data_IF_007093756694
#
_entry.id   IF_007093756694
#
_cell.length_a   1.000
_cell.length_b   1.000
_cell.length_c   1.000
_cell.angle_alpha   90.00
_cell.angle_beta   90.00
_cell.angle_gamma   90.00
#
_symmetry.space_group_name_H-M   'P 1'
#
loop_
_entity.id
_entity.type
_entity.pdbx_description
1 polymer ?
#
# COMPACT_ATOMS: atom_id res chain seq x y z
N UNK A 1 30.74 5.77 -54.36
CA UNK A 1 29.81 7.04 -55.18
C UNK A 1 28.35 6.47 -55.10
N UNK A 2 27.44 7.06 -54.51
CA UNK A 2 26.07 7.30 -54.76
C UNK A 2 25.33 7.43 -53.67
N UNK A 3 25.51 9.01 -52.73
CA UNK A 3 24.42 9.53 -52.10
C UNK A 3 22.86 9.59 -52.72
N UNK A 4 22.18 8.79 -51.80
CA UNK A 4 20.68 9.15 -51.94
C UNK A 4 20.06 9.93 -50.76
N UNK A 5 19.81 11.19 -50.38
CA UNK A 5 18.96 11.88 -49.60
C UNK A 5 17.29 11.30 -49.33
N UNK A 6 17.14 11.48 -48.11
CA UNK A 6 16.07 11.14 -47.34
C UNK A 6 15.58 12.39 -46.55
N UNK A 7 14.71 12.93 -47.32
CA UNK A 7 13.80 14.30 -46.54
C UNK A 7 13.04 13.77 -45.48
N UNK A 8 13.19 14.57 -44.36
CA UNK A 8 12.52 14.71 -43.24
C UNK A 8 11.29 15.28 -43.50
N UNK A 9 9.98 15.15 -43.48
CA UNK A 9 8.94 15.58 -43.29
C UNK A 9 8.30 16.28 -41.84
N UNK A 10 8.62 17.09 -41.18
CA UNK A 10 7.68 17.47 -40.16
C UNK A 10 6.82 17.76 -40.01
N UNK A 11 5.47 16.88 -39.34
CA UNK A 11 4.29 17.09 -38.96
C UNK A 11 4.12 17.66 -37.89
N UNK A 12 3.77 18.89 -37.33
CA UNK A 12 3.30 19.24 -35.68
C UNK A 12 1.77 19.41 -35.58
N UNK A 13 1.87 18.37 -34.68
CA UNK A 13 0.13 18.10 -34.09
C UNK A 13 -0.36 19.54 -33.07
N UNK A 14 -1.05 20.17 -33.08
CA UNK A 14 -1.53 21.42 -32.59
C UNK A 14 -1.92 20.55 -31.06
N UNK A 15 -2.08 21.45 -30.17
CA UNK A 15 -2.44 21.15 -28.63
C UNK A 15 -4.18 20.57 -28.45
N UNK A 16 -3.90 19.53 -27.66
CA UNK A 16 -5.56 19.16 -27.22
C UNK A 16 -5.55 19.32 -25.59
N UNK A 17 -6.92 19.93 -25.51
CA UNK A 17 -7.23 20.31 -24.34
C UNK A 17 -7.53 19.38 -23.19
N UNK A 18 -7.20 18.60 -22.85
CA UNK A 18 -7.48 17.70 -21.86
C UNK A 18 -7.65 17.74 -20.77
N UNK A 19 -8.67 18.25 -19.93
CA UNK A 19 -9.03 18.45 -18.28
C UNK A 19 -7.90 17.41 -17.35
N UNK A 20 -7.68 18.53 -16.57
CA UNK A 20 -6.31 18.14 -15.29
C UNK A 20 -7.81 17.62 -14.05
N UNK A 21 -7.56 16.08 -14.15
CA UNK A 21 -8.32 15.55 -12.67
C UNK A 21 -7.18 15.27 -11.52
N UNK A 22 -7.00 16.08 -10.97
CA UNK A 22 -5.92 15.91 -9.20
C UNK A 22 -5.57 14.62 -8.98
N UNK A 23 -4.70 13.64 -9.50
CA UNK A 23 -4.18 12.39 -8.71
C UNK A 23 -2.70 12.79 -8.37
N UNK A 24 -2.82 12.27 -6.98
CA UNK A 24 -1.72 12.69 -5.85
C UNK A 24 -0.76 11.43 -5.89
N UNK A 25 -0.69 10.44 -6.67
CA UNK A 25 0.13 9.18 -7.22
C UNK A 25 0.99 9.33 -8.30
N UNK A 26 2.19 10.13 -8.30
CA UNK A 26 3.10 10.24 -9.27
C UNK A 26 4.38 10.09 -8.14
N UNK A 27 5.43 9.35 -8.89
CA UNK A 27 6.92 9.26 -8.61
C UNK A 27 7.42 10.85 -8.24
N UNK A 28 8.30 11.12 -7.87
CA UNK A 28 9.12 12.56 -7.59
C UNK A 28 9.24 13.32 -8.89
N UNK A 29 8.48 14.25 -8.60
CA UNK A 29 9.11 14.62 -9.78
C UNK A 29 10.70 15.57 -9.75
N UNK A 30 11.26 15.61 -10.60
CA UNK A 30 12.91 15.97 -10.89
C UNK A 30 12.52 17.16 -10.48
N UNK A 31 13.15 18.31 -9.82
CA UNK A 31 13.78 19.59 -9.11
C UNK A 31 13.91 20.67 -10.47
N UNK A 32 13.27 20.00 -11.50
CA UNK A 32 12.81 21.39 -12.62
C UNK A 32 11.40 22.03 -12.55
N UNK A 33 10.89 23.32 -12.20
CA UNK A 33 10.37 23.85 -12.22
C UNK A 33 9.22 23.84 -10.96
N UNK A 34 9.02 24.78 -10.19
CA UNK A 34 8.60 25.26 -9.38
C UNK A 34 7.56 25.87 -10.23
N UNK A 35 5.81 24.71 -10.01
CA UNK A 35 4.58 25.35 -11.20
C UNK A 35 3.94 26.37 -10.08
N UNK A 36 3.71 27.52 -10.44
CA UNK A 36 2.61 28.23 -9.77
C UNK A 36 1.78 27.58 -9.08
N UNK A 37 1.89 27.33 -7.58
CA UNK A 37 1.03 26.71 -7.09
C UNK A 37 -0.79 27.96 -7.22
N UNK A 38 -1.80 26.84 -7.76
CA UNK A 38 -2.36 27.43 -8.21
C UNK A 38 -3.12 27.90 -6.41
N UNK A 39 -4.37 29.06 -6.16
CA UNK A 39 -5.18 28.83 -4.88
C UNK A 39 -5.90 27.95 -4.88
N UNK A 40 -6.57 27.01 -5.48
CA UNK A 40 -6.88 25.95 -5.51
C UNK A 40 -6.18 24.53 -4.99
N UNK A 41 -5.12 24.10 -5.89
CA UNK A 41 -3.98 23.69 -4.89
C UNK A 41 -3.90 23.95 -3.66
N UNK A 42 -3.50 24.96 -3.16
CA UNK A 42 -2.85 25.44 -1.59
C UNK A 42 -4.09 25.18 -0.89
N UNK A 43 -5.70 25.01 -1.29
CA UNK A 43 -6.88 25.01 -0.62
C UNK A 43 -6.77 23.68 -0.48
N UNK A 44 -6.43 22.64 -1.29
CA UNK A 44 -6.91 21.21 -1.09
C UNK A 44 -5.70 20.58 -0.34
N UNK A 45 -4.06 21.39 -0.48
CA UNK A 45 -2.83 20.92 0.72
C UNK A 45 -3.33 21.18 1.87
N UNK A 46 -4.15 22.57 1.98
CA UNK A 46 -4.19 22.63 3.70
C UNK A 46 -4.98 22.02 4.38
N UNK A 47 -5.97 21.70 3.18
CA UNK A 47 -7.20 20.35 3.62
C UNK A 47 -6.82 19.50 4.21
N UNK A 48 -5.74 19.00 3.36
CA UNK A 48 -5.38 17.62 3.51
C UNK A 48 -4.36 17.96 4.74
N UNK A 49 -3.94 18.74 5.24
CA UNK A 49 -2.68 18.89 6.36
C UNK A 49 -3.39 18.89 7.00
N UNK A 50 -4.87 19.75 7.53
CA UNK A 50 -5.57 19.51 8.75
C UNK A 50 -6.37 18.19 9.34
N UNK A 51 -6.59 17.61 7.81
CA UNK A 51 -7.25 16.03 8.18
C UNK A 51 -5.89 15.60 8.43
N UNK A 52 -4.68 15.48 7.84
CA UNK A 52 -3.84 14.18 8.37
C UNK A 52 -3.27 14.96 10.24
N UNK A 53 -3.40 16.00 10.48
CA UNK A 53 -3.02 16.50 11.61
C UNK A 53 -4.40 15.73 12.66
N UNK A 54 -5.47 15.38 11.84
CA UNK A 54 -6.52 15.46 13.00
C UNK A 54 -6.31 13.81 12.98
N UNK A 55 -5.88 13.13 12.39
CA UNK A 55 -5.71 11.65 11.97
C UNK A 55 -4.82 11.15 12.63
N UNK A 56 -3.95 12.29 13.04
CA UNK A 56 -2.59 11.39 13.86
C UNK A 56 -2.65 11.47 15.36
N UNK A 57 -3.04 13.49 15.47
CA UNK A 57 -2.87 13.75 16.89
C UNK A 57 -4.51 13.64 17.56
N UNK A 58 -5.20 13.37 17.16
CA UNK A 58 -6.58 13.15 17.49
C UNK A 58 -7.52 14.71 17.37
N UNK A 59 -8.00 14.26 18.64
CA UNK A 59 -9.50 15.35 19.07
C UNK A 59 -8.14 16.93 19.43
N UNK A 60 -8.10 18.30 18.83
CA UNK A 60 -7.91 19.30 18.51
C UNK A 60 -8.85 20.51 19.04
N UNK A 61 -7.90 21.58 19.61
CA UNK A 61 -8.90 23.08 19.34
C UNK A 61 -8.42 23.65 17.84
N UNK A 62 -9.32 24.34 17.35
CA UNK A 62 -8.89 25.48 15.87
C UNK A 62 -7.36 25.72 16.43
N UNK A 63 -7.01 26.89 17.97
CA UNK A 63 -6.42 27.32 17.94
C UNK A 63 -4.74 26.28 17.88
N UNK A 64 -5.10 25.09 18.18
CA UNK A 64 -3.86 24.20 18.35
C UNK A 64 -3.60 23.78 16.85
N UNK A 65 -4.59 23.35 15.98
CA UNK A 65 -4.44 23.42 14.91
C UNK A 65 -3.61 24.03 13.75
N UNK A 66 -3.86 25.49 14.10
CA UNK A 66 -3.48 26.96 13.90
C UNK A 66 -1.86 26.47 13.82
N UNK A 67 -1.74 26.81 15.06
CA UNK A 67 -0.38 25.93 15.99
C UNK A 67 0.71 25.15 15.47
N UNK A 68 -0.37 23.71 15.39
CA UNK A 68 0.48 22.72 14.49
C UNK A 68 1.10 22.52 12.65
N UNK A 69 -0.29 23.44 12.11
CA UNK A 69 -0.29 22.75 10.97
C UNK A 69 0.48 24.27 10.08
N UNK A 70 0.81 25.74 11.12
CA UNK A 70 1.30 26.84 10.66
C UNK A 70 -0.27 27.63 10.13
N UNK A 71 -0.85 27.64 9.87
CA UNK A 71 -2.18 28.05 9.16
C UNK A 71 -2.33 29.19 9.94
N UNK A 72 -3.22 30.33 8.93
CA UNK A 72 -3.76 31.51 10.03
C UNK A 72 -4.96 30.64 10.87
N UNK A 73 -5.41 31.22 12.16
CA UNK A 73 -6.81 30.84 12.24
C UNK A 73 -8.29 31.08 11.91
N UNK A 74 -8.05 32.25 10.96
CA UNK A 74 -8.82 32.17 10.01
C UNK A 74 -9.39 30.98 8.82
N UNK A 75 -7.79 30.49 8.33
CA UNK A 75 -7.81 29.46 6.91
C UNK A 75 -8.11 28.58 7.96
N UNK A 76 -7.83 27.68 8.77
CA UNK A 76 -8.02 26.90 9.79
C UNK A 76 -10.16 26.79 10.30
N UNK A 77 -10.06 27.88 10.72
CA UNK A 77 -11.86 27.83 11.18
C UNK A 77 -12.59 28.16 9.91
N UNK A 78 -12.04 28.27 8.86
CA UNK A 78 -13.01 28.26 7.59
C UNK A 78 -12.91 27.07 6.71
N UNK A 79 -11.67 26.12 7.18
CA UNK A 79 -11.70 24.98 6.41
C UNK A 79 -12.42 23.75 7.64
N UNK A 80 -12.33 23.83 8.99
CA UNK A 80 -12.98 23.12 9.62
C UNK A 80 -14.35 23.48 9.50
N UNK A 81 -15.12 24.11 9.19
CA UNK A 81 -16.44 24.82 9.04
C UNK A 81 -17.18 24.02 7.81
N UNK A 82 -16.22 23.93 6.73
CA UNK A 82 -16.36 23.37 5.46
C UNK A 82 -15.96 21.98 5.53
N UNK A 83 -14.96 21.04 6.00
CA UNK A 83 -14.91 20.04 6.57
C UNK A 83 -16.01 19.19 8.06
N UNK A 84 -16.60 19.99 8.52
CA UNK A 84 -18.11 19.66 9.26
C UNK A 84 -19.10 19.65 8.39
N UNK A 85 -19.00 20.54 7.48
CA UNK A 85 -20.59 20.47 6.23
C UNK A 85 -20.48 19.45 5.58
N UNK A 86 -19.07 19.23 5.08
CA UNK A 86 -18.91 17.96 4.43
C UNK A 86 -18.89 16.33 5.22
N UNK A 87 -18.97 16.40 6.86
CA UNK A 87 -19.11 14.83 7.45
C UNK A 87 -17.55 14.64 7.71
N UNK A 88 -16.74 15.10 7.49
CA UNK A 88 -14.99 14.46 7.92
C UNK A 88 -14.99 14.84 8.93
N UNK A 89 -15.05 15.96 9.86
CA UNK A 89 -14.72 16.48 11.01
C UNK A 89 -16.42 16.55 11.55
N UNK A 90 -16.51 16.47 13.28
CA UNK A 90 -17.28 16.88 14.41
C UNK A 90 -16.59 17.42 15.45
N UNK A 91 -17.58 18.26 15.89
CA UNK A 91 -17.17 18.62 17.25
C UNK A 91 -16.78 18.31 18.54
N UNK A 92 -16.11 17.37 19.14
CA UNK A 92 -16.21 16.52 20.69
C UNK A 92 -16.52 16.97 21.76
N UNK A 93 -17.04 18.06 21.98
CA UNK A 93 -16.84 19.19 23.52
C UNK A 93 -16.11 19.74 23.65
N UNK A 94 -15.68 20.25 24.79
CA UNK A 94 -14.87 21.25 25.25
C UNK A 94 -13.79 20.67 25.61
N UNK A 95 -12.75 21.61 25.73
CA UNK A 95 -11.29 21.35 26.73
C UNK A 95 -12.22 21.67 28.09
N UNK A 96 -11.47 20.29 28.66
CA UNK A 96 -11.59 20.65 29.89
C UNK A 96 -10.73 22.33 30.90
N UNK A 97 -10.81 22.85 31.52
CA UNK A 97 -10.31 24.33 31.95
C UNK A 97 -10.23 24.12 33.19
N UNK A 98 -8.44 24.30 33.23
CA UNK A 98 -7.44 24.52 34.79
C UNK A 98 -7.29 26.16 34.73
N UNK A 99 -8.10 26.96 33.77
CA UNK A 99 -7.99 28.76 34.20
C UNK A 99 -9.07 29.40 33.92
N UNK A 100 -8.68 31.05 34.09
CA UNK A 100 -9.57 31.94 33.34
C UNK A 100 -9.65 31.83 31.73
N UNK A 101 -10.89 31.56 31.11
CA UNK A 101 -11.18 31.61 29.91
C UNK A 101 -12.13 31.01 29.60
N UNK A 102 -12.89 31.64 28.45
CA UNK A 102 -14.37 29.84 27.13
C UNK A 102 -13.24 29.07 27.33
N UNK A 103 -13.84 27.54 27.44
CA UNK A 103 -13.48 26.38 27.37
C UNK A 103 -13.62 26.33 25.22
N UNK A 104 -12.33 25.79 25.01
CA UNK A 104 -11.87 25.81 23.94
C UNK A 104 -12.53 24.58 23.08
N UNK A 105 -13.50 24.32 22.11
CA UNK A 105 -14.01 23.33 21.37
C UNK A 105 -13.29 22.81 20.75
N UNK A 106 -13.29 21.46 20.93
CA UNK A 106 -12.48 20.15 20.18
C UNK A 106 -13.17 20.03 19.18
N UNK A 107 -12.15 19.70 17.36
CA UNK A 107 -13.12 19.12 16.60
C UNK A 107 -11.81 17.70 16.51
N UNK A 108 -12.41 16.85 16.09
CA UNK A 108 -12.03 15.65 15.15
C UNK A 108 -12.35 15.21 14.20
N UNK A 109 -11.59 13.97 13.54
CA UNK A 109 -11.67 13.65 12.39
C UNK A 109 -13.49 12.73 12.47
N UNK A 110 -14.43 13.07 11.92
CA UNK A 110 -15.49 11.47 12.26
C UNK A 110 -15.27 10.73 11.44
N UNK A 111 -14.54 9.53 12.35
CA UNK A 111 -14.30 7.68 11.84
C UNK A 111 -15.34 7.39 11.39
N UNK A 112 -16.91 7.82 12.09
CA UNK A 112 -17.68 6.39 12.11
C UNK A 112 -18.78 7.54 10.51
N UNK A 113 -18.34 8.85 10.30
CA UNK A 113 -18.77 9.13 9.48
C UNK A 113 -18.91 8.56 7.94
N UNK A 114 -18.30 8.05 7.45
CA UNK A 114 -17.68 7.61 6.31
C UNK A 114 -17.19 5.62 6.39
N UNK A 115 -17.56 5.09 5.18
CA UNK A 115 -16.82 4.09 5.44
C UNK A 115 -16.10 3.75 3.67
N UNK A 116 -15.33 2.55 3.78
CA UNK A 116 -14.01 2.34 2.59
C UNK A 116 -14.70 0.96 2.36
N UNK A 117 -14.69 0.62 1.23
CA UNK A 117 -14.21 -1.05 1.10
C UNK A 117 -13.48 -1.03 0.32
N UNK A 118 -12.59 -2.29 1.40
CA UNK A 118 -11.65 -2.74 1.15
C UNK A 118 -11.44 -4.10 0.32
N UNK A 119 -11.11 -4.26 -0.65
CA UNK A 119 -10.75 -5.93 -1.31
C UNK A 119 -9.69 -6.75 -1.74
N UNK A 120 -9.13 -8.05 -0.83
CA UNK A 120 -7.85 -8.41 -1.19
C UNK A 120 -8.33 -9.55 -1.98
N UNK A 121 -7.39 -9.43 -3.49
CA UNK A 121 -7.56 -10.76 -4.25
C UNK A 121 -6.40 -11.49 -4.72
N UNK A 122 -5.73 -11.15 -3.26
CA UNK A 122 -4.76 -11.82 -3.85
C UNK A 122 -4.21 -13.11 -2.82
N UNK A 123 -5.83 -13.84 -2.21
CA UNK A 123 -5.43 -15.17 -2.05
C UNK A 123 -5.91 -16.44 -2.64
N UNK A 124 -5.62 -17.70 -2.69
CA UNK A 124 -5.47 -18.69 -3.87
C UNK A 124 -7.18 -19.11 -4.40
N UNK A 125 -7.73 -19.46 -2.73
CA UNK A 125 -9.17 -19.80 -2.77
C UNK A 125 -10.20 -18.64 -2.77
N UNK A 126 -10.12 -17.72 -2.17
CA UNK A 126 -10.93 -16.86 -1.46
C UNK A 126 -10.75 -15.21 -2.21
N UNK A 127 -11.47 -14.51 -2.11
CA UNK A 127 -11.17 -13.26 -2.61
C UNK A 127 -12.04 -12.66 -1.07
N UNK A 128 -11.38 -11.52 -0.62
CA UNK A 128 -11.82 -11.18 0.75
C UNK A 128 -12.01 -9.57 0.51
N UNK A 129 -13.47 -9.21 1.21
CA UNK A 129 -13.77 -7.84 1.31
C UNK A 129 -14.41 -7.35 2.28
N UNK A 130 -14.14 -6.26 2.71
CA UNK A 130 -14.42 -5.82 4.04
C UNK A 130 -14.99 -4.08 3.99
N UNK A 131 -16.07 -3.91 4.60
CA UNK A 131 -16.42 -2.32 5.14
C UNK A 131 -15.75 -1.50 6.10
N UNK A 132 -14.70 -0.81 6.01
CA UNK A 132 -13.79 -0.24 7.35
C UNK A 132 -14.25 1.20 7.40
N UNK A 133 -14.05 1.53 8.71
CA UNK A 133 -14.18 2.77 8.83
C UNK A 133 -13.10 3.49 8.73
N UNK A 134 -12.38 4.80 8.57
CA UNK A 134 -11.42 5.55 8.59
C UNK A 134 -10.75 5.24 9.09
N UNK A 135 -10.41 4.71 10.62
CA UNK A 135 -9.38 4.29 11.10
C UNK A 135 -8.82 2.53 10.92
N UNK A 136 -9.18 1.87 9.54
CA UNK A 136 -8.84 0.71 9.24
C UNK A 136 -9.52 0.05 10.40
N UNK A 137 -10.64 0.07 11.01
CA UNK A 137 -11.61 -0.94 11.51
C UNK A 137 -12.30 -1.84 10.60
N UNK A 138 -12.31 -3.19 10.96
CA UNK A 138 -13.67 -3.71 9.98
C UNK A 138 -14.88 -3.99 10.63
N UNK A 139 -15.53 -3.45 9.73
CA UNK A 139 -17.26 -3.22 10.68
C UNK A 139 -18.30 -4.68 9.76
N UNK A 140 -17.54 -4.88 8.63
CA UNK A 140 -18.27 -6.48 7.83
C UNK A 140 -17.24 -7.20 7.06
N UNK A 141 -17.52 -7.71 7.21
CA UNK A 141 -16.88 -8.72 5.94
C UNK A 141 -18.03 -9.48 4.98
N UNK A 142 -17.40 -9.64 3.76
CA UNK A 142 -17.78 -11.09 2.70
C UNK A 142 -16.50 -11.69 2.14
N UNK A 143 -17.27 -12.54 1.48
CA UNK A 143 -15.95 -13.57 0.96
C UNK A 143 -16.95 -14.11 -0.10
N UNK A 144 -15.87 -14.44 -1.15
CA UNK A 144 -16.63 -15.17 -2.16
C UNK A 144 -15.53 -16.41 -2.66
N UNK A 145 -15.32 -17.26 -3.50
CA UNK A 145 -14.81 -18.22 -3.67
C UNK A 145 -13.94 -18.17 -5.06
N UNK A 146 -12.96 -18.46 -5.41
CA UNK A 146 -12.47 -18.43 -6.41
C UNK A 146 -12.65 -18.96 -7.39
N UNK A 147 -13.22 -18.42 -8.68
CA UNK A 147 -14.05 -19.25 -9.63
C UNK A 147 -13.20 -20.46 -10.34
N UNK A 148 -13.72 -21.56 -10.35
CA UNK A 148 -12.80 -22.53 -11.12
C UNK A 148 -12.67 -22.14 -12.62
N UNK A 149 -13.23 -21.45 -12.94
CA UNK A 149 -13.15 -20.66 -14.96
C UNK A 149 -12.61 -19.34 -14.65
N UNK A 150 -11.74 -19.29 -15.31
CA UNK A 150 -10.91 -17.51 -15.22
C UNK A 150 -12.02 -16.68 -15.40
N UNK A 151 -12.87 -17.13 -16.79
CA UNK A 151 -13.93 -16.11 -17.45
C UNK A 151 -14.51 -15.48 -16.08
N UNK A 152 -15.24 -15.73 -15.24
CA UNK A 152 -15.61 -15.50 -13.95
C UNK A 152 -15.54 -14.50 -13.19
N UNK A 153 -13.97 -14.57 -12.91
CA UNK A 153 -13.27 -13.87 -11.41
C UNK A 153 -13.86 -12.52 -11.70
N UNK A 154 -13.78 -11.97 -12.87
CA UNK A 154 -13.98 -10.51 -12.64
C UNK A 154 -15.46 -10.42 -12.20
N UNK A 155 -16.70 -10.96 -13.10
CA UNK A 155 -18.01 -11.17 -12.33
C UNK A 155 -17.99 -11.13 -11.03
N UNK A 156 -17.17 -11.99 -10.38
CA UNK A 156 -17.12 -12.17 -8.67
C UNK A 156 -16.95 -11.53 -7.57
N UNK A 157 -15.65 -10.62 -8.84
CA UNK A 157 -15.04 -9.01 -8.15
C UNK A 157 -16.18 -8.14 -7.94
N UNK A 158 -16.94 -7.75 -9.09
CA UNK A 158 -17.87 -7.01 -9.29
C UNK A 158 -19.14 -7.08 -8.29
N UNK A 159 -19.46 -8.15 -8.09
CA UNK A 159 -20.59 -8.98 -7.42
C UNK A 159 -20.21 -8.54 -5.79
N UNK A 160 -18.70 -8.96 -5.60
CA UNK A 160 -18.34 -8.85 -4.01
C UNK A 160 -18.34 -6.99 -3.49
N UNK A 161 -17.93 -6.65 -4.67
CA UNK A 161 -17.72 -5.16 -4.54
C UNK A 161 -19.13 -4.59 -4.31
N UNK A 162 -20.49 -5.17 -5.22
CA UNK A 162 -21.63 -4.41 -4.62
C UNK A 162 -22.21 -4.83 -3.40
N UNK A 163 -22.10 -6.27 -3.03
CA UNK A 163 -22.66 -6.20 -1.82
C UNK A 163 -22.19 -5.84 -0.63
N UNK A 164 -20.61 -5.76 -0.45
CA UNK A 164 -20.14 -4.57 0.08
C UNK A 164 -20.76 -3.07 0.71
N UNK A 165 -20.50 -3.10 -0.82
CA UNK A 165 -21.07 -1.11 -0.70
C UNK A 165 -22.83 -1.03 -0.50
N UNK A 166 -23.62 -2.11 -0.99
CA UNK A 166 -24.34 -2.33 -0.20
C UNK A 166 -24.97 -2.07 1.40
N UNK A 167 -24.13 -2.64 2.28
CA UNK A 167 -23.69 -3.39 3.47
C UNK A 167 -23.11 -2.08 4.39
N UNK A 168 -22.70 -1.30 3.70
CA UNK A 168 -21.84 -0.22 3.98
C UNK A 168 -22.58 0.47 5.15
N UNK A 169 -23.70 0.72 5.02
CA UNK A 169 -24.98 1.86 6.04
C UNK A 169 -24.35 2.92 6.60
N UNK A 170 -23.56 3.42 5.62
CA UNK A 170 -23.12 5.19 5.54
C UNK A 170 -22.68 5.32 4.48
N UNK A 171 -22.09 6.36 3.94
CA UNK A 171 -22.02 7.21 3.37
C UNK A 171 -19.89 6.47 2.52
N UNK A 172 -20.01 5.70 1.47
CA UNK A 172 -18.32 5.40 1.44
C UNK A 172 -18.00 6.16 0.44
N UNK A 173 -16.74 6.48 0.64
CA UNK A 173 -15.59 7.26 0.46
C UNK A 173 -14.71 6.99 -0.49
N UNK A 174 -14.66 5.81 -1.16
CA UNK A 174 -14.29 5.04 -2.06
C UNK A 174 -14.47 3.50 -1.95
N UNK A 175 -13.64 2.43 -2.86
CA UNK A 175 -13.18 1.28 -3.17
C UNK A 175 -11.65 1.37 -3.31
N UNK A 176 -11.03 0.92 -2.31
CA UNK A 176 -9.80 0.14 -2.45
C UNK A 176 -9.56 -1.47 -2.73
N UNK A 177 -8.79 -1.93 -4.01
CA UNK A 177 -7.92 -3.22 -4.20
C UNK A 177 -6.70 -3.22 -4.21
N UNK A 178 -6.40 -4.35 -3.03
CA UNK A 178 -5.13 -5.26 -3.75
C UNK A 178 -5.27 -6.69 -4.19
N UNK A 179 -4.54 -5.90 -5.40
CA UNK A 179 -4.73 -7.26 -6.43
C UNK A 179 -2.88 -8.09 -6.67
N UNK A 180 -2.92 -8.98 -6.68
CA UNK A 180 -1.85 -10.07 -7.29
C UNK A 180 -1.07 -9.08 -8.34
N UNK A 181 -0.16 -9.68 -8.27
CA UNK A 181 0.77 -9.24 -9.80
C UNK A 181 1.16 -7.44 -10.30
N UNK A 182 1.07 -7.31 -11.14
CA UNK A 182 1.98 -6.03 -11.43
C UNK A 182 0.68 -5.38 -11.91
N UNK A 183 0.30 -4.00 -10.94
CA UNK A 183 -0.58 -2.78 -11.46
C UNK A 183 0.19 -1.77 -11.82
N UNK A 184 -0.80 -0.98 -12.49
CA UNK A 184 0.19 0.63 -13.29
C UNK A 184 -0.79 1.66 -12.34
N UNK A 185 -0.23 2.76 -12.52
CA UNK A 185 -0.76 3.62 -11.47
C UNK A 185 -2.05 4.26 -12.38
N UNK A 186 -2.74 3.58 -13.15
CA UNK A 186 -4.16 3.77 -13.27
C UNK A 186 -5.05 2.65 -12.75
N UNK A 187 -4.78 2.33 -11.96
CA UNK A 187 -5.49 0.88 -11.97
C UNK A 187 -5.39 -0.69 -12.51
N UNK A 188 -4.71 -0.21 -13.49
CA UNK A 188 -4.58 -1.69 -14.76
C UNK A 188 -3.85 -2.70 -14.25
N UNK A 189 -4.13 -3.60 -14.05
CA UNK A 189 -3.64 -4.98 -13.73
C UNK A 189 -2.94 -5.20 -15.22
N UNK A 190 -1.61 -5.16 -15.25
CA UNK A 190 -0.70 -5.69 -16.04
C UNK A 190 -0.42 -7.06 -16.34
N UNK A 191 -0.57 -7.56 -15.58
CA UNK A 191 -0.34 -8.94 -15.40
C UNK A 191 -0.44 -9.53 -13.96
N UNK A 192 -1.36 -10.77 -13.99
CA UNK A 192 -1.55 -11.15 -12.78
C UNK A 192 -1.98 -13.09 -12.89
N UNK A 193 -0.62 -13.75 -13.13
CA UNK A 193 -0.85 -14.91 -13.47
C UNK A 193 -1.99 -16.15 -12.54
N UNK A 194 -1.93 -15.74 -11.37
CA UNK A 194 -2.77 -16.13 -10.41
C UNK A 194 -4.43 -16.40 -11.05
N UNK A 195 -4.87 -15.14 -11.68
CA UNK A 195 -6.16 -14.74 -12.03
C UNK A 195 -6.38 -14.96 -13.61
N UNK A 196 -5.15 -14.88 -14.38
CA UNK A 196 -4.70 -15.05 -15.75
C UNK A 196 -5.49 -14.10 -16.28
N UNK A 197 -5.02 -13.08 -15.62
CA UNK A 197 -5.44 -11.44 -15.89
C UNK A 197 -4.19 -11.14 -16.70
N UNK A 198 -4.70 -10.37 -17.78
CA UNK A 198 -3.35 -9.40 -18.45
C UNK A 198 -4.20 -8.23 -19.01
N UNK A 199 -3.77 -7.30 -18.79
CA UNK A 199 -4.29 -5.74 -19.55
C UNK A 199 -5.85 -5.32 -18.98
N UNK A 200 -6.00 -5.60 -17.59
CA UNK A 200 -7.15 -6.11 -16.76
C UNK A 200 -7.46 -4.35 -16.37
N UNK A 201 -7.94 -2.95 -16.89
CA UNK A 201 -8.80 -1.69 -16.48
C UNK A 201 -9.56 -2.06 -15.21
N UNK A 202 -9.36 -2.74 -14.23
CA UNK A 202 -9.73 -2.82 -12.81
C UNK A 202 -10.36 -1.76 -12.35
N UNK A 203 -9.70 -0.54 -12.10
CA UNK A 203 -10.18 0.57 -11.72
C UNK A 203 -11.39 0.84 -12.32
N UNK A 204 -11.09 1.18 -13.76
CA UNK A 204 -12.55 1.70 -14.34
C UNK A 204 -13.36 0.59 -14.49
N UNK A 205 -13.25 -0.34 -14.58
CA UNK A 205 -14.31 -1.01 -14.49
C UNK A 205 -15.06 -1.43 -13.29
N UNK A 206 -14.64 -1.07 -11.93
CA UNK A 206 -15.40 -0.94 -10.67
C UNK A 206 -15.92 0.20 -10.74
N UNK A 207 -15.29 1.21 -11.07
CA UNK A 207 -16.03 2.57 -10.83
C UNK A 207 -17.19 3.15 -11.69
N UNK A 208 -16.80 1.86 -12.78
CA UNK A 208 -18.13 2.41 -13.84
C UNK A 208 -19.32 1.11 -12.56
N UNK A 209 -19.31 0.47 -12.60
CA UNK A 209 -20.05 -0.60 -11.75
C UNK A 209 -20.78 0.24 -10.68
N UNK A 210 -19.99 0.81 -9.43
CA UNK A 210 -20.31 1.82 -7.99
C UNK A 210 -20.40 2.87 -8.43
N UNK A 211 -20.07 3.68 -9.03
CA UNK A 211 -20.22 5.24 -9.32
C UNK A 211 -19.46 5.49 -8.27
N UNK A 212 -18.60 5.17 -7.45
CA UNK A 212 -17.26 5.34 -6.41
C UNK A 212 -16.18 5.70 -7.26
N UNK A 213 -15.41 6.39 -6.38
CA UNK A 213 -13.99 6.62 -6.52
C UNK A 213 -13.07 5.39 -6.36
N UNK A 214 -12.41 4.79 -7.15
CA UNK A 214 -11.76 2.92 -7.18
C UNK A 214 -10.30 3.66 -6.77
N UNK A 215 -9.56 2.60 -6.35
CA UNK A 215 -7.98 2.66 -6.40
C UNK A 215 -7.60 1.28 -6.25
N UNK A 216 -6.62 0.46 -7.04
CA UNK A 216 -5.97 -0.55 -7.26
C UNK A 216 -4.77 -0.18 -7.68
N UNK A 217 -3.67 -1.45 -6.42
CA UNK A 217 -2.97 -1.75 -6.34
C UNK A 217 -2.18 -3.32 -6.52
N UNK A 218 -0.75 -3.18 -6.21
CA UNK A 218 -0.36 -4.89 -5.83
C UNK A 218 -0.67 -4.82 -4.83
N UNK A 219 -1.34 -5.84 -4.14
CA UNK A 219 -1.37 -6.30 -2.87
C UNK A 219 0.02 -6.29 -1.36
N UNK A 220 1.25 -6.13 -2.07
CA UNK A 220 2.42 -5.91 -1.24
C UNK A 220 2.73 -4.43 -0.98
N UNK A 221 1.93 -3.76 -2.09
CA UNK A 221 2.16 -2.18 -1.91
C UNK A 221 1.29 -1.87 -1.37
N UNK A 222 -0.28 -2.05 -1.22
CA UNK A 222 -1.57 -1.58 -0.59
C UNK A 222 -1.06 -2.35 1.20
N UNK A 223 -0.38 -3.20 0.86
CA UNK A 223 0.10 -4.22 2.47
C UNK A 223 0.95 -3.14 3.68
N UNK A 224 2.27 -2.41 2.69
CA UNK A 224 3.34 -1.73 3.18
C UNK A 224 2.43 -0.08 3.52
N UNK A 225 1.44 0.14 2.65
CA UNK A 225 0.73 1.16 3.15
C UNK A 225 -0.02 1.05 4.83
N UNK A 226 -0.76 -0.03 5.04
CA UNK A 226 -1.17 -0.53 6.74
C UNK A 226 -0.14 -0.43 7.56
N UNK A 227 1.06 -0.90 6.85
CA UNK A 227 2.01 -1.03 8.07
C UNK A 227 2.49 0.18 8.74
N UNK A 228 2.82 1.33 7.16
CA UNK A 228 3.09 2.83 7.63
C UNK A 228 1.91 3.49 8.25
N UNK A 229 0.81 3.44 7.85
CA UNK A 229 -0.29 4.43 8.25
C UNK A 229 -0.91 3.54 9.99
N UNK A 230 -0.95 2.55 10.09
CA UNK A 230 -1.44 1.66 11.48
C UNK A 230 -0.36 0.93 12.10
N UNK A 231 0.39 0.41 11.32
CA UNK A 231 1.65 -0.44 12.20
C UNK A 231 3.06 0.25 12.34
N UNK A 232 2.78 1.07 12.76
CA UNK A 232 3.94 2.36 13.10
C UNK A 232 5.29 2.04 12.38
N UNK A 233 5.32 1.51 11.45
CA UNK A 233 6.61 1.56 10.37
C UNK A 233 7.12 2.86 9.87
N UNK A 234 8.58 3.05 9.89
CA UNK A 234 8.94 4.24 9.51
C UNK A 234 8.52 4.45 7.93
N UNK A 235 9.67 6.17 8.07
CA UNK A 235 9.10 6.15 6.56
C UNK A 235 10.16 5.61 5.04
N UNK A 236 11.25 4.95 5.99
CA UNK A 236 12.18 3.97 4.79
C UNK A 236 11.56 2.53 5.28
N UNK A 237 10.62 1.69 4.93
CA UNK A 237 10.34 0.54 4.97
C UNK A 237 10.16 -0.52 4.11
N UNK A 238 10.27 -1.68 4.09
CA UNK A 238 10.49 -3.07 3.33
C UNK A 238 9.11 -3.79 3.66
N UNK A 239 8.28 -4.13 3.48
CA UNK A 239 7.02 -5.39 3.75
C UNK A 239 7.54 -6.30 2.63
N UNK A 240 7.90 -7.31 3.07
CA UNK A 240 7.90 -9.06 2.37
C UNK A 240 6.74 -9.70 2.98
N UNK A 241 6.03 -9.56 2.33
CA UNK A 241 4.57 -10.64 1.96
C UNK A 241 4.78 -12.27 1.51
N UNK A 242 4.85 -13.17 2.52
CA UNK A 242 4.92 -14.25 2.33
C UNK A 242 3.76 -15.08 2.29
N UNK A 243 3.40 -15.67 0.95
CA UNK A 243 1.92 -16.56 0.92
C UNK A 243 2.44 -17.65 0.25
N UNK A 244 1.24 -17.41 -0.84
CA UNK A 244 1.57 -18.52 -1.77
C UNK A 244 2.76 -18.53 -2.95
N UNK A 245 3.07 -17.02 -2.92
CA UNK A 245 4.27 -16.48 -4.00
C UNK A 245 5.65 -15.61 -2.24
N UNK A 246 5.99 -15.19 -3.18
CA UNK A 246 6.51 -13.64 -2.46
C UNK A 246 6.79 -12.54 -2.67
N UNK A 247 5.80 -11.35 -2.27
CA UNK A 247 6.18 -10.26 -3.07
C UNK A 247 6.75 -9.22 -1.86
N UNK A 248 6.73 -8.06 -2.17
CA UNK A 248 7.35 -6.81 -1.73
C UNK A 248 6.59 -5.45 -1.99
N UNK A 249 6.27 -4.95 -0.86
CA UNK A 249 6.26 -3.33 -1.10
C UNK A 249 7.00 -2.36 -0.25
N UNK A 250 7.48 -1.36 -0.48
CA UNK A 250 8.64 -0.44 -0.41
C UNK A 250 7.85 1.02 -0.15
N UNK A 251 8.56 1.51 0.87
CA UNK A 251 8.24 2.87 1.23
C UNK A 251 10.00 3.41 1.07
N UNK A 252 10.09 4.76 0.50
CA UNK A 252 11.25 5.50 0.63
C UNK A 252 10.70 7.36 0.93
N UNK A 253 11.03 7.94 2.14
CA UNK A 253 10.86 8.74 2.96
C UNK A 253 8.88 9.09 2.79
N UNK A 254 8.40 7.79 2.94
CA UNK A 254 7.33 7.83 3.17
C UNK A 254 6.46 7.57 1.89
N UNK A 255 6.96 7.51 0.84
CA UNK A 255 6.28 7.09 -0.41
C UNK A 255 6.23 5.47 -1.17
N UNK A 256 5.43 5.44 -1.68
CA UNK A 256 5.65 4.16 -2.46
C UNK A 256 6.59 3.81 -3.72
N UNK A 257 7.25 3.01 -3.81
CA UNK A 257 8.37 3.18 -4.81
C UNK A 257 7.68 2.10 -5.52
N UNK A 258 7.28 2.48 -7.07
CA UNK A 258 6.39 1.47 -8.01
C UNK A 258 7.97 1.09 -8.88
N UNK A 259 8.80 1.60 -9.21
CA UNK A 259 9.75 2.04 -10.43
C UNK A 259 9.07 2.03 -11.36
N UNK A 260 10.23 2.00 -12.61
CA UNK A 260 9.52 2.82 -14.20
C UNK A 260 8.00 1.67 -14.47
N UNK A 261 8.13 0.87 -14.16
CA UNK A 261 7.39 -0.39 -14.91
C UNK A 261 6.70 -1.14 -14.45
N UNK A 262 6.21 0.09 -12.76
CA UNK A 262 5.48 -0.88 -11.96
C UNK A 262 5.71 -2.67 -11.22
N UNK A 263 7.08 -2.61 -11.19
CA UNK A 263 7.43 -3.72 -10.85
C UNK A 263 8.79 -3.99 -9.96
N UNK A 264 8.85 -2.47 -9.06
CA UNK A 264 9.71 -2.49 -8.09
C UNK A 264 9.29 -3.39 -6.64
N UNK A 265 9.68 -4.03 -6.56
CA UNK A 265 9.28 -5.54 -4.68
C UNK A 265 8.86 -6.73 -5.51
N UNK A 266 9.28 -7.14 -6.39
CA UNK A 266 9.28 -8.65 -7.53
C UNK A 266 10.65 -8.80 -7.05
N UNK A 267 10.90 -9.36 -5.51
CA UNK A 267 12.31 -9.74 -5.31
C UNK A 267 11.82 -11.30 -4.89
N UNK A 268 10.74 -11.89 -4.75
CA UNK A 268 10.32 -13.21 -5.13
C UNK A 268 11.25 -13.79 -6.19
N UNK A 269 11.19 -13.14 -7.23
CA UNK A 269 11.51 -14.01 -8.92
C UNK A 269 13.27 -13.74 -9.07
N UNK A 270 13.92 -12.66 -7.43
CA UNK A 270 15.27 -12.88 -7.66
C UNK A 270 15.83 -13.85 -7.42
N UNK A 271 17.00 -14.66 -8.20
CA UNK A 271 17.53 -15.41 -8.01
C UNK A 271 18.68 -15.53 -6.42
N UNK A 272 18.46 -16.32 -5.87
CA UNK A 272 19.85 -16.19 -4.14
C UNK A 272 20.62 -17.77 -4.46
N UNK A 273 21.50 -17.30 -4.31
CA UNK A 273 22.92 -18.51 -4.68
C UNK A 273 22.95 -18.34 -6.21
N UNK A 274 24.35 -19.02 -6.25
CA UNK A 274 25.10 -19.13 -7.42
C UNK A 274 24.70 -20.96 -8.14
N UNK A 275 24.42 -21.85 -7.69
CA UNK A 275 24.41 -23.07 -8.38
C UNK A 275 23.12 -23.64 -7.74
N UNK A 276 22.58 -23.09 -8.82
CA UNK A 276 21.18 -24.62 -8.92
C UNK A 276 19.84 -23.91 -7.49
N UNK A 277 19.09 -24.82 -7.52
CA UNK A 277 17.97 -24.62 -6.52
C UNK A 277 16.77 -25.13 -6.99
N UNK A 278 15.55 -24.88 -6.61
CA UNK A 278 14.54 -25.29 -6.78
C UNK A 278 13.90 -24.35 -7.93
N UNK A 279 13.03 -24.98 -8.85
CA UNK A 279 12.32 -24.58 -10.54
C UNK A 279 10.90 -23.49 -9.51
N UNK A 280 11.52 -22.37 -10.05
CA UNK A 280 10.30 -21.41 -9.82
C UNK A 280 9.06 -21.43 -10.40
N UNK A 281 7.67 -21.09 -10.30
CA UNK A 281 6.25 -20.96 -11.08
C UNK A 281 6.82 -20.25 -12.60
N UNK A 282 7.62 -19.39 -12.44
CA UNK A 282 7.94 -18.00 -13.32
C UNK A 282 9.29 -19.29 -14.69
N UNK A 283 9.60 -20.21 -14.60
CA UNK A 283 10.85 -21.02 -15.11
C UNK A 283 11.95 -20.93 -14.91
N UNK A 284 12.39 -19.63 -13.69
CA UNK A 284 13.56 -19.64 -13.18
C UNK A 284 14.08 -20.96 -12.66
N UNK A 285 15.35 -20.52 -12.02
CA UNK A 285 15.95 -21.42 -10.99
C UNK A 285 16.53 -20.94 -9.83
N UNK A 286 16.12 -20.97 -8.36
CA UNK A 286 16.80 -20.78 -7.54
C UNK A 286 16.25 -19.17 -7.59
N UNK A 287 14.83 -19.01 -7.84
CA UNK A 287 14.41 -17.48 -7.11
C UNK A 287 14.10 -17.90 -5.68
N UNK A 288 14.33 -16.41 -5.37
CA UNK A 288 13.74 -16.53 -3.57
C UNK A 288 12.56 -17.29 -3.35
N UNK A 289 11.31 -16.67 -3.99
CA UNK A 289 9.77 -16.92 -4.14
C UNK A 289 9.81 -19.37 -3.30
N UNK A 290 10.66 -19.71 -4.34
CA UNK A 290 10.79 -21.57 -4.73
C UNK A 290 11.43 -21.91 -3.56
N UNK A 291 11.89 -21.33 -2.31
CA UNK A 291 12.98 -21.46 -0.99
C UNK A 291 11.46 -20.91 -0.13
N UNK A 292 11.10 -20.25 -0.30
CA UNK A 292 10.30 -18.82 0.61
C UNK A 292 8.55 -19.17 0.75
N UNK A 293 8.14 -19.38 -0.70
CA UNK A 293 7.34 -19.07 -0.40
C UNK A 293 6.37 -20.08 0.84
N UNK A 294 4.91 -20.24 1.32
CA UNK A 294 4.47 -21.29 2.40
C UNK A 294 4.55 -22.81 1.64
N UNK A 295 3.78 -22.91 -0.09
CA UNK A 295 4.32 -24.27 0.02
C UNK A 295 5.14 -24.83 -0.51
N UNK A 296 6.29 -24.30 0.14
CA UNK A 296 7.44 -24.42 -0.31
C UNK A 296 8.47 -25.31 0.95
N UNK A 297 8.10 -23.73 1.92
CA UNK A 297 9.06 -24.12 3.33
C UNK A 297 7.80 -25.36 3.83
N UNK A 298 6.67 -25.40 3.66
CA UNK A 298 5.78 -26.88 3.94
C UNK A 298 6.26 -28.07 3.50
N UNK A 299 6.40 -28.16 2.45
CA UNK A 299 7.44 -29.29 1.68
C UNK A 299 8.41 -29.76 2.47
N UNK A 300 9.55 -28.43 2.39
CA UNK A 300 10.85 -28.94 3.20
C UNK A 300 10.53 -29.57 4.65
N UNK A 301 9.66 -29.05 5.62
CA UNK A 301 9.20 -29.36 6.76
C UNK A 301 8.62 -30.48 6.48
N UNK A 302 8.19 -31.30 5.41
CA UNK A 302 7.41 -32.32 5.68
C UNK A 302 8.40 -33.49 5.04
N UNK A 303 9.91 -33.39 4.97
CA UNK A 303 10.30 -34.06 4.60
C UNK A 303 10.93 -35.06 5.55
N UNK A 304 11.31 -36.28 5.40
CA UNK A 304 11.24 -37.39 6.55
C UNK A 304 12.84 -37.09 6.95
N UNK A 305 12.76 -37.06 8.20
CA UNK A 305 14.26 -36.38 8.76
C UNK A 305 14.47 -35.13 9.03
N UNK A 306 13.46 -34.13 8.15
CA UNK A 306 13.46 -32.57 8.34
C UNK A 306 14.22 -31.84 9.78
N UNK A 307 15.00 -31.41 10.00
CA UNK A 307 15.53 -30.22 10.99
C UNK A 307 14.52 -29.01 10.59
N UNK A 308 13.35 -28.98 11.26
CA UNK A 308 12.74 -28.00 11.42
C UNK A 308 13.31 -26.43 11.39
N UNK A 309 13.98 -26.64 12.41
CA UNK A 309 15.03 -25.25 12.81
C UNK A 309 16.34 -24.90 11.37
N UNK A 310 16.82 -25.99 10.86
CA UNK A 310 17.36 -25.65 9.73
C UNK A 310 16.75 -25.50 8.71
N UNK A 311 15.65 -26.03 8.61
CA UNK A 311 14.68 -25.34 7.09
C UNK A 311 14.50 -23.70 7.23
N UNK A 312 13.77 -23.82 7.86
CA UNK A 312 13.35 -22.46 8.24
C UNK A 312 14.83 -20.96 8.76
N UNK A 313 16.09 -21.46 8.98
CA UNK A 313 16.79 -20.88 9.34
C UNK A 313 17.41 -20.64 7.47
N UNK A 314 17.64 -21.64 6.78
CA UNK A 314 18.40 -21.69 5.32
C UNK A 314 17.48 -20.78 4.83
N UNK A 315 15.64 -20.62 4.62
CA UNK A 315 15.22 -19.74 4.11
C UNK A 315 15.37 -18.47 4.64
N UNK A 316 15.67 -18.23 5.81
CA UNK A 316 15.81 -17.02 6.42
C UNK A 316 17.56 -16.76 5.51
N UNK A 317 17.68 -17.58 5.54
CA UNK A 317 19.90 -16.63 4.78
C UNK A 317 19.53 -16.68 3.54
N UNK A 318 18.34 -16.94 2.91
CA UNK A 318 18.46 -16.72 1.38
C UNK A 318 17.68 -15.59 1.56
N UNK A 319 16.49 -15.18 2.10
CA UNK A 319 15.95 -13.70 2.43
C UNK A 319 16.81 -12.84 2.81
N UNK A 320 17.70 -13.05 3.70
CA UNK A 320 18.81 -11.77 4.08
C UNK A 320 20.05 -11.70 2.76
N UNK A 321 20.38 -12.81 2.04
CA UNK A 321 21.32 -12.17 0.74
C UNK A 321 20.38 -11.84 -0.28
N UNK A 322 18.95 -11.69 -0.25
CA UNK A 322 18.06 -11.00 -1.26
C UNK A 322 18.06 -9.47 -0.44
N UNK A 323 17.52 -9.13 0.41
CA UNK A 323 17.53 -8.10 1.26
C UNK A 323 18.86 -7.54 1.29
N UNK A 324 19.97 -8.09 1.24
CA UNK A 324 21.26 -7.00 2.01
C UNK A 324 21.39 -5.85 0.88
N UNK A 325 21.21 -6.18 -0.68
CA UNK A 325 22.12 -5.32 -1.27
C UNK A 325 20.75 -4.08 -1.25
N UNK A 326 19.65 -4.15 -1.10
CA UNK A 326 18.22 -3.02 -1.05
C UNK A 326 18.39 -2.61 -0.40
N UNK A 327 18.62 -2.98 1.79
CA UNK A 327 19.35 -2.73 2.64
C UNK A 327 20.06 -1.89 2.33
N UNK A 328 21.25 -1.92 2.06
CA UNK A 328 22.31 -1.20 1.72
C UNK A 328 22.54 -0.01 0.64
N UNK A 329 21.54 -0.59 -0.31
CA UNK A 329 21.30 0.68 -1.56
C UNK A 329 20.21 1.70 -0.99
N UNK A 330 19.33 1.33 0.03
CA UNK A 330 18.37 2.53 0.10
C UNK A 330 18.07 2.94 1.74
N UNK A 331 19.06 2.45 2.37
CA UNK A 331 18.97 2.64 3.82
C UNK A 331 18.13 2.91 4.78
N UNK A 332 17.54 1.25 4.46
CA UNK A 332 16.74 0.86 4.90
C UNK A 332 16.55 0.87 6.55
N UNK A 333 15.88 1.09 7.57
CA UNK A 333 15.54 0.67 9.20
C UNK A 333 14.77 0.09 9.12
N UNK A 334 13.63 -0.58 8.44
CA UNK A 334 12.99 -1.22 8.51
C UNK A 334 12.79 -2.56 7.36
N UNK A 335 12.64 -3.76 8.25
CA UNK A 335 11.59 -4.82 7.26
C UNK A 335 10.80 -5.60 7.98
N UNK A 336 9.43 -5.89 7.33
CA UNK A 336 8.47 -6.34 8.25
C UNK A 336 7.55 -7.36 6.76
N UNK A 337 7.79 -8.62 8.00
CA UNK A 337 7.11 -10.01 7.58
C UNK A 337 5.90 -10.31 7.70
N UNK A 338 4.96 -10.42 6.74
CA UNK A 338 3.93 -10.08 6.35
C UNK A 338 3.32 -12.09 6.19
N UNK A 339 2.78 -13.01 6.39
CA UNK A 339 2.31 -14.06 6.70
C UNK A 339 2.10 -15.33 7.63
N UNK A 340 2.23 -16.46 7.98
CA UNK A 340 2.02 -17.16 8.90
C UNK A 340 3.13 -17.26 10.00
N UNK A 341 2.73 -16.95 10.34
CA UNK A 341 3.76 -16.14 11.87
C UNK A 341 4.59 -17.87 12.73
N UNK A 342 4.08 -18.73 12.58
CA UNK A 342 4.58 -20.07 12.52
C UNK A 342 5.87 -20.38 11.66
N UNK A 343 6.16 -19.73 10.56
CA UNK A 343 7.25 -20.01 9.50
C UNK A 343 7.95 -19.03 9.64
N UNK A 344 7.80 -17.22 9.65
CA UNK A 344 8.06 -16.67 9.43
C UNK A 344 9.03 -16.09 10.56
N UNK A 345 8.24 -15.86 12.09
CA UNK A 345 8.87 -15.53 12.98
C UNK A 345 9.89 -16.83 13.82
N UNK A 346 10.74 -16.21 14.43
CA UNK A 346 11.83 -16.98 15.45
C UNK A 346 13.36 -17.20 14.05
N UNK A 347 13.27 -19.06 14.04
CA UNK A 347 14.26 -18.83 13.50
C UNK A 347 14.66 -18.27 12.01
N UNK A 348 13.40 -18.34 10.98
CA UNK A 348 13.77 -17.75 9.76
C UNK A 348 14.43 -16.36 10.11
N UNK A 349 13.05 -15.43 10.84
CA UNK A 349 13.47 -13.76 11.72
C UNK A 349 15.22 -13.44 11.38
N UNK A 350 14.98 -14.60 12.51
CA UNK A 350 16.76 -14.58 13.27
C UNK A 350 17.69 -14.63 12.14
N UNK A 351 17.31 -15.57 11.55
CA UNK A 351 18.67 -15.82 10.48
C UNK A 351 18.60 -14.57 9.14
N UNK A 352 17.58 -14.05 9.34
CA UNK A 352 17.73 -13.12 7.85
C UNK A 352 18.48 -11.67 8.89
N UNK A 353 17.94 -11.62 9.81
CA UNK A 353 18.97 -10.72 10.67
C UNK A 353 20.43 -10.56 10.90
N UNK A 354 21.06 -11.89 11.21
CA UNK A 354 22.34 -12.61 11.36
C UNK A 354 22.70 -11.97 9.96
N UNK A 355 22.32 -12.75 8.76
CA UNK A 355 22.32 -12.91 7.06
C UNK A 355 22.71 -11.05 6.91
N UNK A 356 21.50 -10.00 7.03
CA UNK A 356 21.91 -8.68 6.78
C UNK A 356 22.83 -8.09 7.56
N UNK A 357 23.04 -8.57 8.80
CA UNK A 357 24.49 -7.88 9.66
C UNK A 357 25.76 -8.45 8.87
N UNK A 358 25.42 -9.42 8.70
CA UNK A 358 26.93 -9.98 7.86
C UNK A 358 27.28 -9.42 6.52
N UNK A 359 26.14 -9.40 5.63
CA UNK A 359 26.22 -8.80 4.70
C UNK A 359 26.52 -7.11 3.98
N UNK A 360 26.00 -6.30 4.94
CA UNK A 360 25.83 -4.57 4.69
C UNK A 360 26.96 -4.23 5.60
N UNK A 361 27.04 -2.89 5.66
CA UNK A 361 28.19 -2.02 6.37
C UNK A 361 27.24 -1.94 8.29
N UNK A 362 28.15 -2.43 8.68
CA UNK A 362 27.33 -2.83 10.14
C UNK A 362 27.20 -1.94 10.99
N UNK A 363 28.59 -0.56 10.94
CA UNK A 363 27.91 0.22 11.77
C UNK A 363 27.11 1.49 11.36
N UNK A 364 26.22 0.66 10.20
CA UNK A 364 24.81 1.70 9.39
C UNK A 364 23.84 0.83 9.79
N UNK A 365 24.04 -0.27 9.86
CA UNK A 365 22.42 -1.26 9.72
C UNK A 365 22.82 -2.00 10.80
N UNK A 366 23.25 -1.88 11.33
CA UNK A 366 23.51 -3.09 13.18
C UNK A 366 21.94 -3.06 13.29
N UNK A 367 21.44 -1.65 13.43
CA UNK A 367 20.20 -1.15 13.57
C UNK A 367 18.92 -1.79 13.15
N UNK A 368 19.23 -1.72 11.76
CA UNK A 368 18.24 -2.58 10.93
C UNK A 368 17.23 -3.77 11.93
N UNK A 369 15.79 -3.20 11.50
CA UNK A 369 14.95 -4.45 12.37
C UNK A 369 13.93 -5.15 11.47
N UNK A 370 14.01 -6.52 11.65
CA UNK A 370 13.15 -7.19 11.32
C UNK A 370 11.89 -8.04 12.20
N UNK A 371 10.86 -7.68 11.72
CA UNK A 371 9.53 -7.73 12.67
C UNK A 371 8.54 -8.70 12.16
N UNK A 372 7.72 -9.84 12.35
CA UNK A 372 6.37 -9.44 12.32
C UNK A 372 5.45 -8.32 11.84
N UNK A 373 4.67 -8.10 11.07
CA UNK A 373 3.59 -7.63 10.87
C UNK A 373 2.11 -7.68 12.21
N UNK A 374 2.12 -6.75 13.02
CA UNK A 374 0.70 -6.66 13.79
C UNK A 374 -0.77 -6.98 12.82
N UNK A 375 -0.79 -6.66 11.72
CA UNK A 375 -2.00 -5.79 10.91
C UNK A 375 -2.55 -7.45 10.74
N UNK A 376 -1.97 -8.39 11.01
CA UNK A 376 -2.68 -9.93 10.78
C UNK A 376 -2.60 -10.36 9.23
N UNK A 377 -3.69 -10.89 9.43
CA UNK A 377 -4.36 -11.63 7.56
C UNK A 377 -5.22 -10.17 7.30
N UNK A 378 -6.07 -9.15 7.56
CA UNK A 378 -6.27 -8.34 7.08
C UNK A 378 -5.15 -6.83 6.37
N UNK A 379 -4.38 -7.16 6.56
CA UNK A 379 -3.42 -6.03 6.07
C UNK A 379 -3.33 -5.61 4.49
N UNK A 380 -4.32 -6.53 3.56
CA UNK A 380 -4.12 -6.05 2.24
C UNK A 380 -5.46 -4.91 2.58
N UNK A 381 -6.72 -5.37 3.20
CA UNK A 381 -7.67 -5.00 3.29
C UNK A 381 -7.81 -3.59 3.73
N UNK A 382 -6.74 -3.45 5.15
CA UNK A 382 -6.52 -2.01 5.65
C UNK A 382 -5.59 -1.05 4.59
N UNK A 383 -4.64 -1.69 4.27
CA UNK A 383 -3.98 -0.97 3.39
C UNK A 383 -4.33 -0.97 1.77
N UNK A 384 -5.37 -1.32 1.40
CA UNK A 384 -7.09 -0.75 0.56
C UNK A 384 -7.55 0.67 1.11
N UNK A 385 -7.68 0.48 2.32
CA UNK A 385 -8.25 1.33 3.09
C UNK A 385 -7.41 2.79 3.02
N UNK A 386 -6.07 2.46 3.43
CA UNK A 386 -4.96 3.62 2.95
C UNK A 386 -5.05 4.66 1.57
N UNK A 387 -5.40 3.58 0.97
CA UNK A 387 -5.21 4.06 -0.34
C UNK A 387 -6.64 4.98 -0.42
N UNK A 388 -7.85 4.74 -0.04
CA UNK A 388 -8.45 5.79 -0.43
C UNK A 388 -8.37 6.58 0.56
N UNK A 389 -8.54 6.81 1.41
CA UNK A 389 -7.85 8.25 2.38
C UNK A 389 -6.75 8.62 1.85
N UNK A 390 -5.74 8.15 1.70
CA UNK A 390 -4.58 9.03 0.70
C UNK A 390 -5.09 9.57 -0.74
N UNK A 391 -5.68 9.03 -1.01
CA UNK A 391 -6.45 9.77 -2.60
C UNK A 391 -7.56 10.64 -2.56
N UNK A 392 -8.39 10.33 -1.55
CA UNK A 392 -9.70 11.24 -1.42
C UNK A 392 -9.81 12.13 -0.20
N UNK A 393 -9.01 12.22 0.76
CA UNK A 393 -8.52 13.47 1.74
C UNK A 393 -6.94 13.39 2.06
N UNK A 394 -6.24 12.95 1.33
CA UNK A 394 -4.68 13.25 1.27
C UNK A 394 -4.31 12.82 2.78
N UNK A 395 -4.55 11.89 3.47
CA UNK A 395 -4.37 11.04 5.05
C UNK A 395 -3.27 9.71 4.33
N UNK A 396 -2.55 9.61 4.85
CA UNK A 396 -1.77 8.46 4.91
C UNK A 396 -0.66 8.22 6.50
#
# INVERSE_FOLDING_TARGET
MVTSDVQRSTADPGPSAGGNSGRTFGPGRSLRHAAKVLPEHARAHNRSLVLQTLFHQGAMSRADLSRETGLTRVTVSDLIAELIEDGYVAERGTREVTGPGKPAILVDLDREGHRIIGLDLSRSDRFLGAVLTLDGEIVARHEASVPADPADILATVIRLTRELVADAHAPVLGVGVGSPGIVDDHGTVLTAPNLRWTDIDLEGILRAEVSLPVLVANDANAAVLAEYTFGGAGDDVMLVRVGRGVGSGLLSGGQPMLGSRFAAGEIGHVTVGTDGGPVCVCGKVGCLEAWLSVPSLERALAEEGADATAVLRDAGERLGIALAPIVGALDLSEIVLSGPSPLLDGPLAEATVETLRARTLAEFHEGVQVRMTEQGEDIVLRGAAVMVLSGQLGVS
#
